data_IF_548346625622
#
_entry.id   IF_548346625622
#
_cell.length_a   1.000
_cell.length_b   1.000
_cell.length_c   1.000
_cell.angle_alpha   90.00
_cell.angle_beta   90.00
_cell.angle_gamma   90.00
#
_symmetry.space_group_name_H-M   'P 1'
#
loop_
_entity.id
_entity.type
_entity.pdbx_description
1 polymer ?
#
# COMPACT_ATOMS: atom_id res chain seq x y z
N UNK A 1 31.69 32.89 -6.41
CA UNK A 1 30.59 33.22 -6.99
C UNK A 1 30.07 32.29 -8.17
N UNK A 2 31.00 32.02 -9.26
CA UNK A 2 30.91 31.06 -10.28
C UNK A 2 30.85 29.33 -9.78
N UNK A 3 32.36 28.71 -9.21
CA UNK A 3 32.43 27.85 -8.51
C UNK A 3 30.91 27.62 -8.00
N UNK A 4 30.24 28.31 -6.93
CA UNK A 4 29.14 28.31 -6.16
C UNK A 4 27.91 27.79 -6.80
N UNK A 5 27.96 28.63 -7.80
CA UNK A 5 26.81 28.07 -9.02
C UNK A 5 26.52 27.13 -9.84
N UNK A 6 28.20 26.54 -10.01
CA UNK A 6 28.38 25.31 -10.86
C UNK A 6 28.13 24.26 -10.12
N UNK A 7 28.51 24.06 -8.64
CA UNK A 7 27.80 23.42 -7.24
C UNK A 7 26.35 23.21 -7.02
N UNK A 8 25.89 24.57 -6.88
CA UNK A 8 24.66 24.30 -6.71
C UNK A 8 23.73 23.57 -7.92
N UNK A 9 24.42 24.05 -9.23
CA UNK A 9 23.14 23.71 -10.55
C UNK A 9 23.82 21.51 -10.73
N UNK A 10 25.31 21.24 -9.83
CA UNK A 10 25.55 19.90 -10.24
C UNK A 10 24.59 18.84 -8.80
N UNK A 11 24.18 19.82 -8.17
CA UNK A 11 24.13 19.23 -6.67
C UNK A 11 22.36 19.09 -6.94
N UNK A 12 21.71 19.93 -7.96
CA UNK A 12 20.09 19.91 -8.16
C UNK A 12 20.08 18.82 -9.17
N UNK A 13 20.88 18.85 -10.07
CA UNK A 13 20.78 17.63 -11.00
C UNK A 13 21.13 16.27 -10.45
N UNK A 14 22.17 15.84 -9.64
CA UNK A 14 22.28 15.02 -8.79
C UNK A 14 20.80 14.20 -8.17
N UNK A 15 19.73 15.15 -7.33
CA UNK A 15 19.25 15.25 -6.44
C UNK A 15 17.97 14.49 -7.45
N UNK A 16 18.13 15.74 -8.75
CA UNK A 16 16.78 14.87 -9.53
C UNK A 16 17.18 13.72 -10.23
N UNK A 17 18.04 13.52 -10.55
CA UNK A 17 18.25 12.02 -11.15
C UNK A 17 17.83 10.85 -9.97
N UNK A 18 18.34 10.59 -8.64
CA UNK A 18 18.11 10.37 -7.39
C UNK A 18 16.60 10.47 -7.14
N UNK A 19 15.54 11.64 -6.96
CA UNK A 19 14.02 11.40 -7.53
C UNK A 19 13.89 10.74 -8.43
N UNK A 20 14.28 10.96 -9.59
CA UNK A 20 13.76 10.21 -10.74
C UNK A 20 13.88 8.55 -10.49
N UNK A 21 15.08 8.37 -9.84
CA UNK A 21 15.24 6.69 -9.66
C UNK A 21 14.09 6.69 -8.40
N UNK A 22 13.89 7.38 -7.22
CA UNK A 22 13.10 6.66 -6.30
C UNK A 22 11.41 6.78 -6.96
N UNK A 23 11.34 7.77 -7.71
CA UNK A 23 9.72 8.08 -8.32
C UNK A 23 9.58 5.99 -9.47
N UNK A 24 10.50 5.77 -10.29
CA UNK A 24 10.67 5.18 -10.55
C UNK A 24 10.75 3.31 -9.63
N UNK A 25 11.25 3.56 -8.81
CA UNK A 25 11.04 2.40 -7.74
C UNK A 25 9.51 2.40 -7.17
N UNK A 26 9.08 3.65 -6.87
CA UNK A 26 7.67 3.67 -5.81
C UNK A 26 6.85 3.01 -7.47
N UNK A 27 7.02 3.53 -8.41
CA UNK A 27 6.10 3.10 -9.38
C UNK A 27 5.83 1.40 -9.50
N UNK A 28 6.68 0.50 -9.26
CA UNK A 28 7.57 -0.49 -9.51
C UNK A 28 6.29 -1.09 -8.04
N UNK A 29 6.81 -0.96 -7.25
CA UNK A 29 6.34 -1.41 -5.89
C UNK A 29 5.08 -1.13 -5.80
N UNK A 30 4.10 0.07 -6.74
CA UNK A 30 3.08 -0.22 -6.43
C UNK A 30 2.11 -0.99 -6.98
N UNK A 31 3.17 -0.71 -8.67
CA UNK A 31 2.13 -2.37 -9.60
C UNK A 31 2.60 -3.53 -9.04
N UNK A 32 3.41 -3.97 -8.04
CA UNK A 32 3.70 -5.36 -7.46
C UNK A 32 2.45 -5.26 -6.25
N UNK A 33 2.06 -4.43 -5.53
CA UNK A 33 1.35 -4.40 -4.23
C UNK A 33 -0.25 -4.53 -5.03
N UNK A 34 -0.33 -3.62 -6.30
CA UNK A 34 -1.49 -3.63 -7.03
C UNK A 34 -1.81 -5.37 -7.51
N UNK A 35 -1.14 -5.57 -8.24
CA UNK A 35 -0.86 -7.14 -8.60
C UNK A 35 -1.21 -7.99 -7.34
N UNK A 36 -0.50 -7.55 -6.60
CA UNK A 36 -0.71 -9.42 -5.71
C UNK A 36 -1.92 -8.63 -4.86
N UNK A 37 -2.76 -7.84 -4.61
CA UNK A 37 -3.92 -7.05 -4.28
C UNK A 37 -5.15 -7.77 -5.36
N UNK A 38 -4.86 -7.49 -6.41
CA UNK A 38 -5.67 -8.00 -7.68
C UNK A 38 -5.50 -9.88 -7.61
N UNK A 39 -4.46 -10.20 -6.91
CA UNK A 39 -4.24 -11.50 -7.28
C UNK A 39 -5.45 -12.39 -6.23
N UNK A 40 -5.49 -11.99 -4.96
CA UNK A 40 -5.95 -12.38 -3.95
C UNK A 40 -7.68 -11.85 -4.14
N UNK A 41 -7.64 -10.86 -4.70
CA UNK A 41 -9.37 -10.49 -4.76
C UNK A 41 -10.47 -11.60 -6.06
N UNK A 42 -9.07 -11.85 -7.35
CA UNK A 42 -9.46 -12.94 -8.00
C UNK A 42 -9.78 -14.15 -7.48
N UNK A 43 -9.02 -14.50 -7.21
CA UNK A 43 -8.82 -15.87 -6.14
C UNK A 43 -9.83 -15.92 -5.52
N UNK A 44 -10.26 -15.00 -4.14
CA UNK A 44 -11.11 -15.06 -3.50
C UNK A 44 -12.51 -14.76 -4.07
N UNK A 45 -12.96 -14.27 -5.39
CA UNK A 45 -14.41 -14.63 -6.26
C UNK A 45 -14.51 -15.99 -6.23
N UNK A 46 -13.21 -16.70 -7.11
CA UNK A 46 -13.31 -17.55 -7.43
C UNK A 46 -13.48 -18.78 -5.82
N UNK A 47 -13.37 -18.74 -5.08
CA UNK A 47 -13.90 -19.21 -3.85
C UNK A 47 -15.06 -19.07 -3.06
N UNK A 48 -15.54 -18.06 -3.30
CA UNK A 48 -16.89 -18.25 -2.79
C UNK A 48 -17.80 -17.99 -3.74
N UNK A 49 -17.42 -18.27 -5.19
CA UNK A 49 -18.49 -17.86 -6.39
C UNK A 49 -19.15 -16.62 -6.49
N UNK A 50 -18.59 -15.58 -6.30
CA UNK A 50 -19.58 -13.95 -5.93
C UNK A 50 -18.19 -13.01 -6.40
N UNK A 51 -18.88 -12.45 -6.97
CA UNK A 51 -18.01 -11.16 -7.39
C UNK A 51 -17.62 -9.67 -6.56
N UNK A 52 -16.68 -9.27 -6.00
CA UNK A 52 -16.24 -8.72 -4.90
C UNK A 52 -17.08 -7.45 -5.38
N UNK A 53 -17.52 -6.82 -6.78
CA UNK A 53 -18.08 -5.28 -6.83
C UNK A 53 -19.96 -5.60 -6.47
N UNK A 54 -20.11 -7.12 -6.55
CA UNK A 54 -21.90 -8.16 -5.96
C UNK A 54 -21.96 -7.59 -4.21
N UNK A 55 -20.82 -7.48 -3.86
CA UNK A 55 -21.08 -8.08 -1.95
C UNK A 55 -20.95 -6.17 -1.44
N UNK A 56 -21.93 -6.52 -0.41
CA UNK A 56 -21.72 -5.38 0.52
C UNK A 56 -20.98 -5.06 1.45
N UNK A 57 -19.89 -3.83 1.41
CA UNK A 57 -19.14 -3.88 2.38
C UNK A 57 -17.70 -3.71 1.19
N UNK A 58 -18.06 -3.99 -0.20
CA UNK A 58 -16.80 -4.34 -1.01
C UNK A 58 -15.38 -3.57 -1.18
N UNK A 59 -15.62 -1.90 -0.36
CA UNK A 59 -14.67 -1.35 0.07
C UNK A 59 -13.74 -1.78 0.83
N UNK A 60 -14.15 -2.56 1.98
CA UNK A 60 -13.21 -3.27 3.08
C UNK A 60 -12.79 -4.69 2.54
N UNK A 61 -13.56 -5.12 1.36
CA UNK A 61 -12.93 -6.58 0.61
C UNK A 61 -12.23 -6.10 -0.03
N UNK A 62 -11.83 -5.10 -0.67
CA UNK A 62 -10.74 -4.38 -1.61
C UNK A 62 -9.95 -4.05 -1.05
N UNK A 63 -9.96 -3.54 0.25
CA UNK A 63 -9.12 -3.33 1.30
C UNK A 63 -8.79 -4.09 2.28
N UNK A 64 -8.74 -5.11 2.27
CA UNK A 64 -9.04 -6.17 3.43
C UNK A 64 -7.12 -6.44 3.73
N UNK A 65 -6.20 -5.72 3.29
CA UNK A 65 -4.95 -5.84 3.82
C UNK A 65 -4.41 -4.86 4.63
N UNK A 66 -6.11 -4.13 5.00
CA UNK A 66 -5.76 -3.27 5.99
C UNK A 66 -6.99 -3.58 6.92
N UNK A 67 -7.15 -4.59 7.31
CA UNK A 67 -7.67 -5.06 7.95
C UNK A 67 -7.61 -6.33 8.71
N UNK A 68 -8.38 -6.66 9.92
CA UNK A 68 -8.15 -8.13 10.40
C UNK A 68 -9.10 -9.39 9.60
N UNK A 69 -8.55 -10.82 9.43
CA UNK A 69 -8.84 -11.61 8.63
C UNK A 69 -10.61 -12.01 9.20
N UNK A 70 -10.90 -11.64 10.35
CA UNK A 70 -12.30 -11.70 10.96
C UNK A 70 -13.12 -10.35 10.39
N UNK A 71 -13.03 -9.32 10.19
CA UNK A 71 -13.22 -8.26 9.19
C UNK A 71 -13.57 -9.02 7.87
N UNK A 72 -12.92 -9.62 7.43
CA UNK A 72 -13.16 -10.03 6.36
C UNK A 72 -14.51 -11.16 6.16
N UNK A 73 -14.35 -12.10 7.23
CA UNK A 73 -14.79 -13.21 7.57
C UNK A 73 -16.42 -12.36 7.74
N UNK A 74 -16.85 -11.45 8.37
CA UNK A 74 -18.17 -10.58 8.97
C UNK A 74 -18.67 -10.28 7.26
N UNK A 75 -17.67 -10.14 6.16
CA UNK A 75 -18.39 -9.18 5.44
C UNK A 75 -18.91 -10.26 4.43
N UNK A 76 -18.15 -11.94 4.44
CA UNK A 76 -18.66 -12.63 3.62
C UNK A 76 -19.68 -13.79 4.46
N UNK A 77 -19.52 -13.70 5.61
CA UNK A 77 -21.15 -13.89 6.59
C UNK A 77 -22.20 -12.90 5.99
N UNK A 78 -22.02 -12.21 6.19
CA UNK A 78 -23.20 -10.86 5.83
C UNK A 78 -23.63 -10.84 4.77
N UNK A 79 -22.88 -11.65 3.66
CA UNK A 79 -23.07 -11.86 1.67
C UNK A 79 -23.39 -13.20 1.87
N UNK A 80 -23.63 -14.13 2.56
CA UNK A 80 -23.88 -15.67 2.08
C UNK A 80 -25.03 -15.87 1.73
N UNK A 81 -25.83 -15.14 1.31
CA UNK A 81 -27.07 -15.64 0.36
C UNK A 81 -26.54 -15.52 -0.98
N UNK A 82 -25.43 -14.42 -1.37
CA UNK A 82 -24.89 -14.15 -3.08
C UNK A 82 -23.45 -15.44 -2.73
N UNK A 83 -23.05 -16.12 -2.08
CA UNK A 83 -21.92 -16.98 -2.72
C UNK A 83 -22.77 -18.46 -2.31
N UNK A 84 -21.93 -19.07 -3.26
CA UNK A 84 -21.99 -20.29 -3.86
C UNK A 84 -21.62 -21.14 -2.82
N UNK A 85 -20.56 -20.93 -1.50
CA UNK A 85 -19.80 -21.82 -0.23
C UNK A 85 -20.50 -21.00 0.84
N UNK A 86 -20.30 -21.95 2.20
CA UNK A 86 -20.61 -21.98 3.11
C UNK A 86 -19.49 -20.85 3.70
N UNK A 87 -19.41 -19.92 4.10
CA UNK A 87 -18.43 -18.73 4.49
C UNK A 87 -18.00 -19.76 6.31
N UNK A 88 -18.71 -20.17 6.77
CA UNK A 88 -18.88 -20.77 8.14
C UNK A 88 -18.34 -22.13 8.16
N UNK A 89 -17.85 -22.61 6.86
CA UNK A 89 -17.28 -24.24 6.84
C UNK A 89 -16.18 -24.19 7.17
N UNK A 90 -15.46 -25.29 7.89
CA UNK A 90 -13.69 -25.38 8.22
C UNK A 90 -13.57 -24.91 7.05
N UNK A 91 -13.41 -25.67 6.13
CA UNK A 91 -12.27 -26.07 4.65
C UNK A 91 -12.56 -24.79 3.90
N UNK A 92 -13.41 -24.02 3.97
CA UNK A 92 -13.65 -22.72 3.46
C UNK A 92 -12.76 -21.77 4.41
N UNK A 93 -12.89 -21.39 5.54
CA UNK A 93 -12.06 -21.08 6.12
C UNK A 93 -10.62 -20.99 6.51
N UNK A 94 -10.55 -22.25 6.33
CA UNK A 94 -8.75 -22.83 6.69
C UNK A 94 -8.55 -22.29 4.92
N UNK A 95 -8.99 -22.36 4.03
CA UNK A 95 -8.31 -21.57 2.75
C UNK A 95 -8.34 -20.14 3.12
N UNK A 96 -9.32 -19.75 2.79
CA UNK A 96 -8.86 -18.26 2.82
C UNK A 96 -8.34 -17.69 3.95
N UNK A 97 -8.28 -18.08 5.32
CA UNK A 97 -7.01 -17.33 6.13
C UNK A 97 -5.69 -18.00 5.53
N UNK A 98 -5.25 -19.27 4.80
CA UNK A 98 -3.88 -19.41 4.50
C UNK A 98 -3.79 -18.37 3.21
N UNK A 99 -4.81 -18.29 2.40
CA UNK A 99 -4.33 -17.53 1.25
C UNK A 99 -4.44 -15.63 1.82
N UNK A 100 -5.04 -15.58 2.56
CA UNK A 100 -4.73 -13.72 3.11
C UNK A 100 -3.96 -13.94 3.86
N UNK A 101 -3.04 -14.73 4.88
CA UNK A 101 -2.17 -14.74 5.53
C UNK A 101 -0.88 -14.76 4.50
N UNK A 102 -0.65 -15.50 3.46
CA UNK A 102 0.21 -15.86 2.31
C UNK A 102 0.32 -14.14 1.77
N UNK A 103 -1.17 -13.83 1.73
CA UNK A 103 -0.83 -12.71 0.56
C UNK A 103 -0.41 -11.35 1.52
N UNK A 104 -1.18 -11.39 2.64
CA UNK A 104 0.04 -10.41 4.18
C UNK A 104 1.44 -10.90 3.87
N UNK A 105 1.85 -11.90 3.61
CA UNK A 105 2.90 -11.76 4.16
C UNK A 105 4.25 -11.08 2.73
N UNK A 106 3.48 -11.24 1.66
CA UNK A 106 4.05 -10.46 0.25
C UNK A 106 3.41 -8.90 0.95
N UNK A 107 2.79 -8.58 1.43
CA UNK A 107 1.89 -7.12 1.04
C UNK A 107 2.74 -6.28 2.28
N UNK A 108 3.13 -7.33 3.32
CA UNK A 108 3.59 -6.49 4.75
C UNK A 108 5.08 -5.91 3.76
N UNK A 109 6.07 -6.56 3.79
CA UNK A 109 7.60 -5.97 2.85
C UNK A 109 6.88 -4.58 2.08
N UNK A 110 6.10 -4.86 1.25
CA UNK A 110 6.23 -4.38 0.09
C UNK A 110 5.77 -2.72 0.78
N UNK A 111 4.77 -2.71 2.11
CA UNK A 111 3.96 -1.38 2.02
C UNK A 111 5.54 -0.80 2.94
N UNK A 112 6.06 -1.84 3.62
CA UNK A 112 7.21 -1.37 4.39
C UNK A 112 8.30 -0.54 3.19
N UNK A 113 8.64 -1.25 2.11
CA UNK A 113 9.45 -0.32 1.54
C UNK A 113 8.51 0.93 0.80
N UNK A 114 7.57 0.69 0.34
CA UNK A 114 6.91 1.92 -0.59
C UNK A 114 7.03 3.27 0.69
N UNK A 115 6.57 2.50 1.94
CA UNK A 115 6.81 3.68 3.07
C UNK A 115 8.14 4.45 3.51
N UNK A 116 9.74 3.86 3.23
CA UNK A 116 10.68 4.07 3.31
C UNK A 116 10.50 4.90 2.44
N UNK A 117 10.29 4.33 1.14
CA UNK A 117 10.64 5.49 -0.44
C UNK A 117 10.03 6.80 -0.32
N UNK A 118 8.92 6.74 0.15
CA UNK A 118 8.19 7.72 0.54
C UNK A 118 8.87 8.63 1.50
N UNK A 119 9.03 8.47 2.45
CA UNK A 119 9.53 9.33 3.56
C UNK A 119 11.31 9.94 2.94
N UNK A 120 11.65 8.80 2.12
CA UNK A 120 13.42 9.35 1.09
C UNK A 120 12.99 10.62 0.35
N UNK A 121 11.82 10.31 -0.19
CA UNK A 121 11.51 11.47 -1.22
C UNK A 121 10.97 12.58 -0.34
N UNK A 122 10.50 12.84 1.18
CA UNK A 122 10.43 13.72 1.51
C UNK A 122 11.37 14.07 2.19
N UNK A 123 12.52 13.85 2.63
CA UNK A 123 13.50 14.05 3.23
C UNK A 123 14.24 14.74 1.92
N UNK A 124 14.71 14.26 0.97
CA UNK A 124 15.35 14.80 -0.27
C UNK A 124 14.48 16.56 -1.05
N UNK A 125 12.99 16.29 -0.43
CA UNK A 125 12.57 17.52 -0.64
C UNK A 125 12.43 18.85 -0.49
N UNK A 126 12.59 18.09 1.29
CA UNK A 126 12.69 19.05 2.58
C UNK A 126 14.22 19.90 2.45
N UNK A 127 15.05 18.94 1.99
CA UNK A 127 16.70 19.61 2.05
C UNK A 127 16.95 19.74 0.65
N UNK A 128 16.13 19.97 -0.41
CA UNK A 128 16.33 21.30 -1.66
C UNK A 128 15.60 22.15 -1.41
N UNK A 129 14.22 22.25 -0.66
CA UNK A 129 13.59 23.06 -0.29
C UNK A 129 14.30 24.40 1.14
N UNK A 130 15.06 23.75 1.03
CA UNK A 130 16.18 24.22 2.56
C UNK A 130 15.11 24.43 3.74
N UNK A 131 14.46 23.69 4.26
CA UNK A 131 13.54 23.45 5.60
C UNK A 131 14.15 23.13 6.55
N UNK A 132 13.63 24.05 7.69
CA UNK A 132 14.20 23.95 9.10
C UNK A 132 13.63 22.58 9.43
N UNK A 133 14.08 22.20 10.63
CA UNK A 133 12.98 21.36 11.33
C UNK A 133 11.53 21.69 11.78
N UNK A 134 11.72 22.90 12.20
CA UNK A 134 10.50 23.60 12.81
C UNK A 134 9.49 23.72 11.51
N UNK A 135 9.58 24.02 10.15
CA UNK A 135 9.34 24.10 9.12
C UNK A 135 8.91 22.53 8.82
N UNK A 136 9.63 21.53 8.42
CA UNK A 136 9.33 19.94 8.73
C UNK A 136 8.24 19.75 9.44
N UNK A 137 8.30 20.35 11.17
CA UNK A 137 7.29 19.47 11.46
C UNK A 137 6.01 20.04 11.46
N UNK A 138 5.57 21.27 11.54
CA UNK A 138 4.58 21.90 10.94
C UNK A 138 4.20 21.15 9.25
N UNK A 139 4.83 20.97 8.56
CA UNK A 139 4.18 19.99 7.44
C UNK A 139 3.56 18.91 7.77
N UNK A 140 4.67 18.01 8.82
CA UNK A 140 4.40 16.74 9.14
C UNK A 140 3.27 16.49 10.32
N UNK A 141 2.52 17.87 9.96
CA UNK A 141 1.30 17.93 11.25
C UNK A 141 1.99 17.72 12.56
N UNK A 142 3.09 17.34 13.19
CA UNK A 142 3.10 17.68 14.63
C UNK A 142 3.03 18.62 15.67
N UNK A 143 2.81 19.59 15.07
CA UNK A 143 2.52 20.74 15.95
C UNK A 143 0.64 21.27 16.37
N UNK A 144 0.21 19.97 15.78
CA UNK A 144 -1.38 20.25 16.60
C UNK A 144 -1.49 18.97 16.93
N UNK A 145 -1.21 18.63 17.96
CA UNK A 145 -1.59 17.75 19.43
C UNK A 145 -2.23 18.11 20.32
#
# INVERSE_FOLDING_TARGET
RWLDARLNADQADVAHDLLAHLAEQMIALNKEKLAEVKGFLTWLERQVGAKVDDLSNKTKVRAYHDHDFDTLVSVLRSNRRKLTVDPDSRPVQEAIAREFNESLAKLTPLKERIAATDRLIDLIVYRLYGLTDEEVAIVEGATHQ
#
